data_IF_222943361539
#
_entry.id   IF_222943361539
#
_cell.length_a   1.000
_cell.length_b   1.000
_cell.length_c   1.000
_cell.angle_alpha   90.00
_cell.angle_beta   90.00
_cell.angle_gamma   90.00
#
_symmetry.space_group_name_H-M   'P 1'
#
loop_
_entity.id
_entity.type
_entity.pdbx_description
1 polymer ?
#
# COMPACT_ATOMS: atom_id res chain seq x y z
N UNK A 1 -2.78 -6.47 17.51
CA UNK A 1 -3.37 -5.75 16.34
C UNK A 1 -2.43 -6.39 15.39
N UNK A 2 -1.07 -6.03 15.41
CA UNK A 2 0.16 -6.42 14.48
C UNK A 2 -0.29 -8.18 14.09
N UNK A 3 -0.60 -8.75 14.50
CA UNK A 3 -0.57 -10.20 13.98
C UNK A 3 -2.02 -10.04 13.27
N UNK A 4 -3.24 -9.22 13.15
CA UNK A 4 -4.08 -9.08 12.75
C UNK A 4 -4.09 -9.06 11.06
N UNK A 5 -3.30 -7.70 11.25
CA UNK A 5 -3.21 -7.45 10.06
C UNK A 5 -2.26 -7.70 9.09
N UNK A 6 -1.75 -8.50 9.42
CA UNK A 6 -0.56 -9.67 8.62
C UNK A 6 -1.46 -10.76 8.23
N UNK A 7 -2.39 -11.63 9.42
CA UNK A 7 -3.57 -12.44 8.60
C UNK A 7 -3.87 -12.20 7.40
N UNK A 8 -5.10 -10.84 8.39
CA UNK A 8 -5.86 -9.69 7.06
C UNK A 8 -4.93 -10.24 5.77
N UNK A 9 -3.76 -9.67 5.50
CA UNK A 9 -2.99 -9.65 4.34
C UNK A 9 -2.36 -10.65 3.88
N UNK A 10 -2.09 -11.75 4.56
CA UNK A 10 -2.02 -13.22 4.02
C UNK A 10 -3.24 -13.75 3.33
N UNK A 11 -4.86 -13.70 3.62
CA UNK A 11 -6.38 -13.92 3.25
C UNK A 11 -6.24 -13.43 2.20
N UNK A 12 -5.99 -11.84 2.02
CA UNK A 12 -6.47 -11.14 1.32
C UNK A 12 -5.54 -11.37 -0.05
N UNK A 13 -3.78 -11.66 0.16
CA UNK A 13 -3.27 -12.09 -1.03
C UNK A 13 -3.81 -13.07 -2.32
N UNK A 14 -4.52 -14.17 -1.33
CA UNK A 14 -4.95 -15.08 -2.42
C UNK A 14 -6.31 -14.46 -2.94
N UNK A 15 -7.12 -13.39 -2.65
CA UNK A 15 -7.94 -12.75 -3.47
C UNK A 15 -7.91 -11.70 -4.25
N UNK A 16 -6.55 -11.31 -4.23
CA UNK A 16 -6.15 -10.40 -5.10
C UNK A 16 -6.20 -10.86 -6.95
N UNK A 17 -5.61 -11.78 -7.11
CA UNK A 17 -5.45 -12.18 -8.10
C UNK A 17 -7.26 -12.29 -9.22
N UNK A 18 -8.12 -12.92 -8.25
CA UNK A 18 -9.45 -12.93 -8.75
C UNK A 18 -9.40 -11.60 -9.14
N UNK A 19 -9.84 -10.53 -8.10
CA UNK A 19 -10.14 -9.32 -7.97
C UNK A 19 -9.32 -8.39 -8.88
N UNK A 20 -8.13 -8.25 -8.89
CA UNK A 20 -6.99 -7.78 -9.78
C UNK A 20 -7.69 -8.45 -11.60
N UNK A 21 -8.65 -9.80 -11.54
CA UNK A 21 -8.62 -9.64 -13.08
C UNK A 21 -9.99 -9.38 -13.56
N UNK A 22 -10.98 -9.25 -12.18
CA UNK A 22 -11.96 -8.15 -13.06
C UNK A 22 -11.93 -6.88 -12.93
N UNK A 23 -11.57 -6.16 -12.08
CA UNK A 23 -11.24 -4.74 -12.24
C UNK A 23 -10.26 -4.16 -12.19
N UNK A 24 -9.24 -5.07 -12.91
CA UNK A 24 -7.75 -4.31 -13.28
C UNK A 24 -6.99 -3.82 -12.31
N UNK A 25 -5.56 -4.85 -12.17
CA UNK A 25 -4.08 -3.88 -11.20
C UNK A 25 -4.45 -3.02 -11.07
N UNK A 26 -4.54 -1.93 -11.87
CA UNK A 26 -4.48 -0.69 -11.04
C UNK A 26 -5.44 -0.31 -10.25
N UNK A 27 -7.03 -0.49 -10.61
CA UNK A 27 -8.44 -0.68 -10.00
C UNK A 27 -8.41 -0.95 -8.61
N UNK A 28 -7.45 -2.02 -9.01
CA UNK A 28 -7.38 -2.74 -7.60
C UNK A 28 -6.80 -2.31 -6.59
N UNK A 29 -5.57 -2.29 -6.72
CA UNK A 29 -4.60 -1.44 -6.26
C UNK A 29 -4.90 0.27 -5.61
N UNK A 30 -5.79 1.08 -6.63
CA UNK A 30 -6.18 2.21 -5.93
C UNK A 30 -7.21 2.05 -4.39
N UNK A 31 -7.64 0.78 -5.12
CA UNK A 31 -9.34 0.79 -3.84
C UNK A 31 -8.57 0.19 -2.77
N UNK A 32 -7.65 -0.39 -2.79
CA UNK A 32 -6.90 -1.34 -1.48
C UNK A 32 -6.33 -0.13 -0.69
N UNK A 33 -5.52 0.94 -1.61
CA UNK A 33 -5.11 2.09 -0.75
C UNK A 33 -5.80 3.18 0.19
N UNK A 34 -7.19 3.17 -0.92
CA UNK A 34 -8.16 3.77 -0.15
C UNK A 34 -8.48 3.44 1.13
N UNK A 35 -8.55 2.02 1.27
CA UNK A 35 -9.04 1.00 2.29
C UNK A 35 -7.98 1.12 3.40
N UNK A 36 -7.07 0.66 3.19
CA UNK A 36 -5.47 1.33 4.62
C UNK A 36 -5.74 2.42 4.58
N UNK A 37 -5.62 3.96 3.57
CA UNK A 37 -5.90 5.31 4.06
C UNK A 37 -7.00 5.44 5.08
N UNK A 38 -8.05 4.61 4.78
CA UNK A 38 -9.27 4.78 5.81
C UNK A 38 -8.89 4.29 6.90
N UNK A 39 -8.50 3.27 7.13
CA UNK A 39 -8.02 2.54 8.07
C UNK A 39 -6.74 2.92 9.21
N UNK A 40 -5.87 3.62 8.25
CA UNK A 40 -5.02 4.13 9.03
C UNK A 40 -5.48 5.33 9.61
N UNK A 41 -6.07 6.39 9.39
CA UNK A 41 -7.12 7.54 9.34
C UNK A 41 -8.08 7.13 10.66
N UNK A 42 -8.84 6.27 10.84
CA UNK A 42 -9.49 5.83 11.59
C UNK A 42 -9.23 5.42 13.11
N UNK A 43 -7.39 4.82 13.07
CA UNK A 43 -7.04 4.68 14.45
C UNK A 43 -7.07 6.01 15.01
N UNK A 44 -6.90 7.24 15.01
CA UNK A 44 -7.09 8.65 15.04
C UNK A 44 -8.53 8.59 15.86
N UNK A 45 -9.60 8.04 15.02
CA UNK A 45 -11.12 8.73 15.47
C UNK A 45 -11.21 7.32 16.90
N UNK A 46 -10.54 6.23 16.92
CA UNK A 46 -11.66 5.24 17.62
C UNK A 46 -10.68 5.05 18.63
N UNK A 47 -11.22 4.89 19.53
CA UNK A 47 -10.34 5.16 21.24
C UNK A 47 -11.27 3.48 22.10
N UNK A 48 -11.39 3.22 21.09
CA UNK A 48 -11.55 1.64 21.70
C UNK A 48 -10.39 -0.17 21.23
N UNK A 49 -10.29 -0.48 21.50
CA UNK A 49 -8.92 -1.46 21.28
C UNK A 49 -10.03 -2.84 20.33
N UNK A 50 -11.23 -2.82 20.39
CA UNK A 50 -11.95 -3.49 19.58
C UNK A 50 -12.61 -3.31 18.15
N UNK A 51 -12.69 -1.46 18.39
CA UNK A 51 -13.34 -0.73 17.29
C UNK A 51 -12.04 -0.94 16.27
N UNK A 52 -10.39 -0.88 16.58
CA UNK A 52 -9.31 -0.84 15.78
C UNK A 52 -8.92 -1.99 15.07
N UNK A 53 -9.89 -3.20 15.79
CA UNK A 53 -9.38 -4.16 14.47
C UNK A 53 -10.22 -4.51 13.19
N UNK A 54 -11.10 -3.41 13.23
CA UNK A 54 -11.65 -2.92 11.72
C UNK A 54 -10.85 -1.95 11.09
N UNK A 55 -10.06 -1.19 11.79
CA UNK A 55 -9.19 -0.61 11.15
C UNK A 55 -7.90 -1.55 10.51
N UNK A 56 -7.54 -2.02 11.56
CA UNK A 56 -6.83 -3.23 11.06
C UNK A 56 -6.53 -4.07 9.37
N UNK A 57 -7.96 -4.74 9.42
CA UNK A 57 -8.87 -5.30 8.48
C UNK A 57 -8.21 -4.03 7.12
N UNK A 58 -8.43 -2.94 7.16
CA UNK A 58 -7.90 -1.73 5.97
C UNK A 58 -6.67 -1.77 5.60
N UNK A 59 -5.87 -2.06 6.67
CA UNK A 59 -4.41 -1.78 6.88
C UNK A 59 -3.88 -3.00 6.13
N UNK A 60 -4.38 -4.33 6.48
CA UNK A 60 -3.81 -5.34 5.50
C UNK A 60 -4.67 -5.59 4.54
N UNK A 61 -5.25 -5.59 4.25
CA UNK A 61 -5.69 -5.03 2.56
C UNK A 61 -4.96 -4.47 1.51
N UNK A 62 -4.69 -2.84 2.35
CA UNK A 62 -3.60 -2.02 1.73
C UNK A 62 -1.98 -2.77 1.30
N UNK A 63 -1.93 -3.55 2.95
CA UNK A 63 -0.24 -3.93 3.05
C UNK A 63 -0.08 -5.33 2.04
N UNK A 64 -1.46 -6.41 1.70
CA UNK A 64 -1.40 -7.04 0.45
C UNK A 64 -1.17 -6.36 -0.23
N UNK A 65 -1.72 -5.65 -1.08
CA UNK A 65 -1.85 -4.77 -2.30
C UNK A 65 -0.68 -3.75 -2.63
N UNK A 66 -0.26 -3.53 -1.70
CA UNK A 66 1.21 -2.82 -1.92
C UNK A 66 2.59 -4.05 -2.23
N UNK A 67 2.49 -5.08 -1.31
CA UNK A 67 3.34 -5.92 -1.42
C UNK A 67 3.20 -6.44 -3.18
N UNK A 68 1.91 -6.47 -3.79
CA UNK A 68 2.44 -7.60 -4.98
C UNK A 68 1.40 -6.35 -6.56
N UNK A 69 0.99 -5.76 -6.23
CA UNK A 69 0.36 -5.49 -7.22
C UNK A 69 1.22 -4.38 -8.02
N UNK A 70 2.24 -3.21 -7.43
CA UNK A 70 3.19 -2.02 -7.76
C UNK A 70 4.24 -3.41 -8.97
N UNK A 71 4.75 -4.24 -8.36
CA UNK A 71 5.56 -4.99 -8.89
C UNK A 71 4.70 -6.07 -10.37
N UNK A 72 3.22 -6.08 -10.39
CA UNK A 72 3.01 -7.03 -11.56
C UNK A 72 1.99 -5.89 -12.13
N UNK A 73 1.64 -4.92 -11.67
CA UNK A 73 1.53 -3.28 -12.74
C UNK A 73 2.94 -3.62 -13.78
N UNK A 74 4.35 -3.66 -12.71
CA UNK A 74 5.39 -2.86 -13.69
C UNK A 74 5.96 -4.10 -14.66
N UNK A 75 5.65 -5.54 -13.84
CA UNK A 75 6.23 -6.43 -14.89
C UNK A 75 5.43 -6.34 -16.16
N UNK A 76 3.97 -6.29 -16.29
CA UNK A 76 3.60 -6.23 -17.76
C UNK A 76 3.71 -5.06 -18.84
N UNK A 77 4.53 -4.27 -18.42
CA UNK A 77 5.30 -2.94 -18.70
C UNK A 77 6.56 -3.46 -19.46
N UNK A 78 7.22 -4.09 -19.36
CA UNK A 78 9.00 -4.35 -18.65
C UNK A 78 8.99 -5.51 -19.81
N UNK A 79 10.28 -5.40 -20.84
CA UNK A 79 10.54 -6.24 -21.42
C UNK A 79 11.68 -7.42 -21.22
N UNK A 80 11.24 -8.68 -21.27
CA UNK A 80 11.48 -9.92 -20.42
C UNK A 80 12.73 -10.63 -20.04
N UNK A 81 13.90 -9.38 -21.18
CA UNK A 81 14.91 -9.84 -21.72
C UNK A 81 15.89 -8.35 -20.49
N UNK A 82 15.33 -7.57 -19.82
CA UNK A 82 15.46 -6.63 -18.82
C UNK A 82 15.04 -6.50 -17.76
N UNK A 83 14.13 -7.58 -17.39
CA UNK A 83 13.08 -7.87 -16.46
C UNK A 83 13.86 -7.34 -14.73
N UNK A 84 15.17 -8.01 -14.94
CA UNK A 84 15.77 -8.11 -13.68
C UNK A 84 16.49 -6.80 -13.18
N UNK A 85 16.63 -5.86 -14.44
CA UNK A 85 17.32 -4.92 -14.07
C UNK A 85 16.32 -3.48 -13.61
N UNK A 86 14.88 -3.89 -14.88
CA UNK A 86 14.02 -2.44 -13.79
C UNK A 86 13.39 -3.18 -12.48
N UNK A 87 13.62 -4.41 -12.22
CA UNK A 87 13.02 -4.60 -10.87
C UNK A 87 13.92 -4.07 -10.04
N UNK A 88 15.30 -4.31 -10.15
CA UNK A 88 16.14 -3.84 -9.35
C UNK A 88 16.33 -2.20 -8.94
N UNK A 89 15.93 -1.46 -10.04
CA UNK A 89 15.73 0.03 -10.05
C UNK A 89 14.65 -0.09 -9.37
N UNK A 90 13.48 -0.34 -9.60
CA UNK A 90 12.06 -0.57 -8.95
C UNK A 90 11.97 -0.37 -7.05
N UNK A 91 13.36 -1.37 -7.11
CA UNK A 91 13.23 -1.75 -5.69
C UNK A 91 13.90 -0.20 -4.84
N UNK A 92 15.15 0.14 -5.27
CA UNK A 92 15.63 1.32 -4.80
C UNK A 92 14.50 2.46 -4.66
N UNK A 93 13.62 2.88 -5.60
CA UNK A 93 12.18 3.32 -4.91
C UNK A 93 11.42 2.96 -3.94
N UNK A 94 11.80 2.16 -3.46
CA UNK A 94 10.88 1.43 -2.55
C UNK A 94 12.04 1.82 -0.83
N UNK A 95 13.26 1.27 -1.35
CA UNK A 95 14.27 0.79 -0.29
C UNK A 95 14.43 2.18 0.47
N UNK A 96 14.97 3.67 -0.41
CA UNK A 96 15.48 4.63 -0.35
C UNK A 96 14.70 5.47 0.67
N UNK A 97 12.94 5.46 0.31
CA UNK A 97 11.95 6.43 1.08
C UNK A 97 12.27 5.41 2.36
N UNK A 98 12.05 4.10 2.52
CA UNK A 98 12.10 3.14 4.15
C UNK A 98 13.60 3.68 4.75
N UNK A 99 14.44 4.16 4.10
CA UNK A 99 15.87 4.23 4.81
C UNK A 99 15.50 5.48 5.37
N UNK A 100 15.66 6.47 4.51
CA UNK A 100 15.05 7.55 4.72
C UNK A 100 14.30 7.72 5.97
N UNK A 101 13.01 7.24 5.77
CA UNK A 101 12.02 7.01 6.87
C UNK A 101 12.35 6.96 8.08
N UNK A 102 13.49 5.68 8.32
CA UNK A 102 13.67 5.18 9.53
C UNK A 102 14.85 6.02 10.22
N UNK A 103 15.83 6.80 9.41
CA UNK A 103 16.25 7.87 10.10
C UNK A 103 16.16 9.01 10.68
N UNK A 104 14.72 9.75 10.04
CA UNK A 104 14.40 10.89 10.23
C UNK A 104 12.70 10.61 11.06
N UNK A 105 12.29 9.82 11.06
CA UNK A 105 10.80 9.59 11.34
C UNK A 105 10.76 9.72 12.73
N UNK A 106 11.84 9.37 13.94
CA UNK A 106 11.97 9.65 15.19
C UNK A 106 11.99 11.16 15.63
N UNK A 107 12.52 11.65 14.71
CA UNK A 107 13.11 13.28 14.65
C UNK A 107 11.69 13.85 14.63
N UNK A 108 11.03 13.31 13.45
CA UNK A 108 9.49 13.92 13.05
C UNK A 108 8.37 13.88 14.01
N UNK A 109 8.43 12.58 15.16
CA UNK A 109 7.57 12.54 15.35
C UNK A 109 8.21 12.89 17.29
N UNK A 110 8.87 13.36 17.52
CA UNK A 110 9.40 14.11 18.42
C UNK A 110 9.27 15.69 17.95
N UNK A 111 9.55 16.21 17.28
CA UNK A 111 9.79 17.75 17.04
C UNK A 111 8.30 18.75 16.51
N UNK A 112 7.99 17.50 15.24
CA UNK A 112 6.59 17.97 14.28
C UNK A 112 5.01 17.89 15.59
N UNK A 113 5.25 16.28 15.66
CA UNK A 113 3.75 15.74 15.97
C UNK A 113 4.27 16.20 17.61
N UNK A 114 5.35 16.17 18.15
CA UNK A 114 5.17 16.70 19.98
C UNK A 114 5.17 15.34 20.72
N UNK A 115 5.91 14.28 20.00
CA UNK A 115 5.56 13.26 20.42
C UNK A 115 4.67 11.99 20.65
N UNK A 116 3.12 12.40 19.55
CA UNK A 116 2.23 11.90 19.49
C UNK A 116 2.37 11.26 17.93
N UNK A 117 3.12 10.23 18.74
CA UNK A 117 2.92 8.91 17.30
C UNK A 117 1.78 8.78 16.31
N UNK A 118 0.37 9.15 16.89
CA UNK A 118 -0.98 8.74 16.00
C UNK A 118 -0.98 9.84 14.87
N UNK A 119 -0.02 11.01 15.05
CA UNK A 119 -0.17 11.78 13.58
C UNK A 119 0.81 11.38 12.54
N UNK A 120 1.76 10.23 13.14
CA UNK A 120 2.35 9.94 12.27
C UNK A 120 1.83 8.80 11.28
N UNK A 121 0.14 7.89 11.80
CA UNK A 121 -0.36 7.29 11.14
C UNK A 121 -1.48 7.65 10.19
N UNK A 122 -2.07 8.82 11.23
CA UNK A 122 -2.67 9.81 10.52
C UNK A 122 -2.36 10.58 8.54
N UNK A 123 -0.82 11.01 8.95
CA UNK A 123 -0.61 11.51 7.99
C UNK A 123 0.23 10.16 6.98
N UNK A 124 0.33 8.83 7.15
CA UNK A 124 0.86 7.88 6.73
C UNK A 124 -0.79 7.65 5.50
N UNK A 125 -1.89 7.35 6.40
CA UNK A 125 -3.07 7.53 5.80
C UNK A 125 -3.29 8.32 4.67
N UNK A 126 -3.28 9.70 4.94
CA UNK A 126 -3.32 10.91 3.95
C UNK A 126 -2.79 10.31 3.02
N UNK A 127 -1.10 9.78 3.08
CA UNK A 127 -0.12 9.64 1.55
C UNK A 127 -1.03 8.81 0.95
N UNK A 128 -1.50 7.85 1.82
CA UNK A 128 -2.21 6.54 0.66
C UNK A 128 -3.44 6.98 0.29
N UNK A 129 -3.93 8.10 0.27
CA UNK A 129 -4.93 8.55 -0.57
C UNK A 129 -4.32 9.17 -1.54
N UNK A 130 -3.07 9.62 -1.38
CA UNK A 130 -2.33 10.25 -2.62
C UNK A 130 -2.20 9.54 -3.56
N UNK A 131 -1.55 8.20 -3.14
CA UNK A 131 -0.87 7.42 -3.49
C UNK A 131 -2.21 6.52 -4.42
N UNK A 132 -3.25 6.63 -3.95
CA UNK A 132 -4.20 5.78 -4.62
C UNK A 132 -4.73 6.46 -6.08
N UNK A 133 -4.97 8.16 -5.77
CA UNK A 133 -4.85 9.13 -6.66
C UNK A 133 -3.79 9.17 -7.56
N UNK A 134 -2.77 9.14 -7.51
CA UNK A 134 -1.43 8.72 -8.45
C UNK A 134 -1.38 7.57 -9.40
N UNK A 135 -1.74 6.66 -8.49
CA UNK A 135 -1.65 5.25 -9.09
C UNK A 135 -2.48 5.39 -10.49
N UNK A 136 -3.76 6.36 -10.01
CA UNK A 136 -5.35 6.52 -11.27
C UNK A 136 -4.69 7.26 -12.56
N UNK A 137 -3.42 7.55 -12.63
CA UNK A 137 -2.71 8.42 -13.05
C UNK A 137 -1.79 7.07 -14.26
N UNK A 138 -1.62 6.41 -13.72
CA UNK A 138 -0.31 5.31 -14.93
C UNK A 138 -1.70 4.45 -15.65
N UNK A 139 -0.72 4.74 -16.43
CA UNK A 139 -1.43 4.19 -17.87
C UNK A 139 -1.51 2.48 -17.97
N UNK A 140 -2.39 2.10 -17.99
CA UNK A 140 -2.17 -0.18 -17.87
C UNK A 140 -1.92 0.00 -19.57
N UNK A 141 -1.24 -0.87 -20.00
CA UNK A 141 -1.56 -1.49 -21.51
C UNK A 141 -2.75 -2.51 -21.44
N UNK A 142 -3.91 -2.64 -22.09
CA UNK A 142 -4.79 -3.16 -21.70
C UNK A 142 -4.37 -4.29 -22.08
N UNK A 143 -4.04 -5.55 -21.35
CA UNK A 143 -3.80 -6.58 -21.71
C UNK A 143 -4.96 -7.35 -22.79
N UNK A 144 -4.20 -7.62 -24.50
CA UNK A 144 -4.88 -8.38 -24.97
C UNK A 144 -4.89 -9.33 -24.70
N UNK A 145 -6.16 -9.64 -24.49
CA UNK A 145 -6.68 -11.81 -24.11
C UNK A 145 -6.31 -11.44 -25.72
N UNK A 146 -5.49 -12.86 -25.86
CA UNK A 146 -4.95 -13.54 -26.78
C UNK A 146 -5.45 -14.73 -26.27
N UNK A 147 -6.96 -14.93 -26.65
CA UNK A 147 -7.44 -16.78 -26.63
C UNK A 147 -6.72 -17.52 -27.41
#
# INVERSE_FOLDING_TARGET
LFSIYNFVAMLFALLLIPIARHLGRKMTHALCLCLGGAGLVSLYLLNSTGMMVFSMIGIGIAWASILAMPYAILSDSLPADKMGTYMGIFNFFITIPQITNGIIHGWIVRNVYHGHAVFALLTGGVFLFFAAAAVSLVKEKKFSRKV
#
